data_IF_754555312537
#
_entry.id   IF_754555312537
#
_cell.length_a   1.000
_cell.length_b   1.000
_cell.length_c   1.000
_cell.angle_alpha   90.00
_cell.angle_beta   90.00
_cell.angle_gamma   90.00
#
_symmetry.space_group_name_H-M   'P 1'
#
loop_
_entity.id
_entity.type
_entity.pdbx_description
1 polymer ?
#
# COMPACT_ATOMS: atom_id res chain seq x y z
N UNK A 1 6.14 -3.52 -0.03
CA UNK A 1 5.78 -2.11 0.93
C UNK A 1 5.60 -0.84 -0.11
N UNK A 2 4.37 -0.52 -0.06
CA UNK A 2 4.09 0.62 -1.18
C UNK A 2 4.27 1.63 -0.12
N UNK A 3 5.23 2.44 -0.01
CA UNK A 3 5.57 3.43 0.71
C UNK A 3 4.42 4.58 0.95
N UNK A 4 3.80 4.93 2.10
CA UNK A 4 3.05 5.98 2.63
C UNK A 4 3.47 6.89 2.93
N UNK A 5 4.83 7.31 2.01
CA UNK A 5 6.10 8.56 2.32
C UNK A 5 5.47 9.66 1.91
N UNK A 6 5.16 10.64 2.79
CA UNK A 6 4.85 12.00 2.52
C UNK A 6 3.91 12.91 3.06
N UNK A 7 4.05 13.03 3.87
CA UNK A 7 2.81 14.08 4.84
C UNK A 7 3.28 15.30 5.46
N UNK A 8 4.67 15.25 5.14
CA UNK A 8 5.42 16.25 5.93
C UNK A 8 5.66 17.28 4.86
N UNK A 9 5.84 18.93 5.21
CA UNK A 9 6.12 19.63 4.27
C UNK A 9 7.96 20.01 3.88
N UNK A 10 8.39 19.52 2.83
CA UNK A 10 9.84 19.08 2.33
C UNK A 10 10.79 20.00 3.05
N UNK A 11 10.36 21.04 3.64
CA UNK A 11 11.39 22.15 4.17
C UNK A 11 11.53 22.06 5.59
N UNK A 12 10.91 21.29 6.48
CA UNK A 12 10.62 20.50 7.98
C UNK A 12 11.66 19.69 7.83
N UNK A 13 12.53 18.96 6.14
CA UNK A 13 13.36 18.15 6.41
C UNK A 13 14.37 18.62 6.22
N UNK A 14 15.45 18.03 7.51
CA UNK A 14 17.17 18.88 7.12
C UNK A 14 17.63 18.70 5.32
N UNK A 15 18.13 19.79 5.34
CA UNK A 15 18.82 20.01 3.90
C UNK A 15 19.37 18.38 3.09
N UNK A 16 20.30 18.25 4.14
CA UNK A 16 20.94 17.14 4.00
C UNK A 16 19.92 15.63 3.79
N UNK A 17 18.99 16.10 4.48
CA UNK A 17 18.44 14.15 3.88
C UNK A 17 17.11 14.49 2.74
N UNK A 18 17.14 15.60 2.25
CA UNK A 18 16.27 15.96 1.09
C UNK A 18 17.66 15.23 0.18
N UNK A 19 18.46 15.38 -0.02
CA UNK A 19 19.55 14.92 -1.24
C UNK A 19 19.52 13.26 -0.83
N UNK A 20 19.68 12.69 0.25
CA UNK A 20 19.42 11.91 0.49
C UNK A 20 17.76 10.95 -0.22
N UNK A 21 17.11 11.53 -0.06
CA UNK A 21 15.72 11.22 -0.39
C UNK A 21 15.86 10.87 -1.49
N UNK A 22 16.30 12.18 -2.27
CA UNK A 22 15.98 12.62 -3.63
C UNK A 22 16.96 10.84 -4.25
N UNK A 23 18.24 11.13 -3.78
CA UNK A 23 19.07 10.01 -3.98
C UNK A 23 18.33 8.46 -3.95
N UNK A 24 17.44 8.19 -3.28
CA UNK A 24 16.88 7.10 -2.85
C UNK A 24 15.71 7.08 -4.10
N UNK A 25 14.67 8.19 -3.97
CA UNK A 25 13.65 8.14 -5.38
C UNK A 25 14.49 7.84 -6.56
N UNK A 26 15.44 8.78 -6.73
CA UNK A 26 15.61 8.54 -8.03
C UNK A 26 16.34 7.26 -8.23
N UNK A 27 16.53 6.54 -7.75
CA UNK A 27 17.28 4.82 -7.68
C UNK A 27 15.89 4.32 -7.91
N UNK A 28 14.82 4.41 -7.14
CA UNK A 28 13.38 3.68 -7.47
C UNK A 28 13.33 4.38 -8.87
N UNK A 29 12.77 4.95 -9.19
CA UNK A 29 12.20 5.75 -10.18
C UNK A 29 13.01 4.65 -11.68
N UNK A 30 14.31 4.79 -11.28
CA UNK A 30 15.08 4.39 -12.43
C UNK A 30 14.91 2.98 -12.31
N UNK A 31 14.90 1.93 -11.08
CA UNK A 31 14.72 0.73 -11.20
C UNK A 31 13.55 -0.21 -12.13
N UNK A 32 12.31 0.89 -12.02
CA UNK A 32 11.04 0.55 -11.91
C UNK A 32 10.50 0.65 -13.66
N UNK A 33 11.33 2.25 -13.94
CA UNK A 33 11.68 2.42 -15.50
C UNK A 33 10.10 3.23 -15.57
N UNK A 34 9.43 3.27 -14.77
CA UNK A 34 8.21 4.48 -14.81
C UNK A 34 8.27 5.62 -15.98
N UNK A 35 7.56 5.51 -17.14
CA UNK A 35 7.04 6.40 -17.41
C UNK A 35 5.95 7.26 -17.27
N UNK A 36 6.02 8.56 -16.88
CA UNK A 36 5.52 10.10 -16.54
C UNK A 36 4.92 10.35 -17.29
N UNK A 37 3.62 10.34 -17.08
CA UNK A 37 2.81 11.53 -18.65
C UNK A 37 2.43 12.57 -17.67
N UNK A 38 2.10 14.21 -18.33
CA UNK A 38 1.50 15.08 -18.31
C UNK A 38 0.10 14.78 -18.08
N UNK A 39 -0.78 15.28 -17.18
CA UNK A 39 -2.11 14.48 -16.61
C UNK A 39 -2.95 15.60 -17.76
N UNK A 40 -2.57 16.33 -18.20
CA UNK A 40 -3.36 17.34 -19.16
C UNK A 40 -3.22 16.79 -20.42
N UNK A 41 -2.46 16.70 -21.05
CA UNK A 41 -1.66 15.67 -22.15
C UNK A 41 -1.21 14.90 -22.95
N UNK A 42 -1.01 13.94 -21.99
CA UNK A 42 -0.44 12.43 -21.60
C UNK A 42 1.19 12.49 -22.40
N UNK A 43 1.51 13.86 -22.53
CA UNK A 43 3.29 13.37 -23.07
C UNK A 43 3.94 13.00 -21.73
N UNK A 44 4.83 11.99 -22.60
CA UNK A 44 5.95 11.67 -21.07
C UNK A 44 7.06 12.68 -20.87
N UNK A 45 7.28 12.78 -18.99
CA UNK A 45 7.84 13.96 -18.82
C UNK A 45 9.27 12.33 -18.21
N UNK A 46 10.45 14.33 -17.96
CA UNK A 46 10.99 13.37 -17.49
C UNK A 46 11.59 13.12 -16.05
N UNK A 47 11.53 11.78 -15.95
CA UNK A 47 11.78 10.78 -14.64
C UNK A 47 13.14 10.90 -13.35
N UNK A 48 13.56 12.28 -13.08
CA UNK A 48 14.06 13.01 -11.65
C UNK A 48 13.61 13.86 -10.94
N UNK A 49 14.07 13.51 -9.95
CA UNK A 49 13.49 14.39 -8.56
C UNK A 49 14.96 15.17 -8.03
N UNK A 50 14.29 16.47 -7.91
CA UNK A 50 15.16 17.64 -7.64
C UNK A 50 15.11 17.11 -5.88
N UNK A 51 16.83 17.58 -5.41
CA UNK A 51 16.36 17.76 -4.09
C UNK A 51 16.19 18.59 -3.46
N UNK A 52 15.56 20.11 -4.00
CA UNK A 52 15.04 21.16 -3.12
C UNK A 52 13.75 21.00 -2.48
N UNK A 53 12.90 20.63 -3.69
CA UNK A 53 11.36 20.13 -3.30
C UNK A 53 10.97 18.92 -3.35
N UNK A 54 11.72 18.04 -3.21
CA UNK A 54 11.31 16.17 -3.80
C UNK A 54 9.95 16.28 -4.24
N UNK A 55 8.91 15.61 -3.39
CA UNK A 55 7.39 15.47 -3.83
C UNK A 55 6.50 17.05 -4.41
N UNK A 56 6.88 18.18 -3.67
CA UNK A 56 6.37 19.33 -3.90
C UNK A 56 6.97 19.62 -5.74
N UNK A 57 7.73 18.92 -5.80
CA UNK A 57 8.44 19.39 -7.31
C UNK A 57 7.13 19.61 -8.34
N UNK A 58 7.10 20.48 -8.94
CA UNK A 58 6.54 20.82 -10.31
C UNK A 58 7.27 20.49 -11.80
N UNK A 59 7.05 19.45 -12.08
CA UNK A 59 7.49 19.33 -13.57
C UNK A 59 6.99 20.14 -14.94
N UNK A 60 7.69 20.73 -15.39
CA UNK A 60 6.70 21.49 -16.32
C UNK A 60 7.19 20.48 -17.45
N UNK A 61 5.37 20.37 -18.59
CA UNK A 61 5.34 19.50 -19.55
C UNK A 61 5.86 20.43 -20.58
N UNK A 62 6.86 19.48 -21.50
CA UNK A 62 7.47 20.07 -22.60
C UNK A 62 6.25 20.47 -23.45
N UNK A 63 5.23 19.89 -23.78
CA UNK A 63 4.18 19.63 -24.82
C UNK A 63 3.47 20.45 -25.12
N UNK A 64 2.68 20.55 -23.02
CA UNK A 64 1.35 21.66 -23.26
C UNK A 64 1.90 22.91 -22.21
N UNK A 65 2.65 22.95 -21.80
CA UNK A 65 3.48 23.93 -20.29
C UNK A 65 2.73 23.89 -19.09
N UNK A 66 1.85 22.55 -19.23
CA UNK A 66 1.10 22.64 -17.91
C UNK A 66 2.05 21.76 -16.78
N UNK A 67 1.81 21.62 -15.83
CA UNK A 67 2.78 21.43 -14.41
C UNK A 67 2.34 19.90 -13.60
N UNK A 68 2.78 19.02 -13.80
CA UNK A 68 2.81 18.05 -13.57
C UNK A 68 3.28 17.52 -11.91
N UNK A 69 2.45 17.06 -11.09
CA UNK A 69 2.74 16.63 -9.84
C UNK A 69 4.17 15.52 -9.97
N UNK A 70 4.83 15.51 -8.92
CA UNK A 70 5.62 14.50 -8.67
C UNK A 70 4.98 13.47 -8.17
N UNK A 71 3.82 13.42 -7.50
CA UNK A 71 3.11 12.44 -7.36
C UNK A 71 2.37 11.46 -7.99
N UNK A 72 1.41 12.45 -9.36
CA UNK A 72 1.10 11.36 -10.47
C UNK A 72 1.67 10.45 -10.84
N UNK A 73 3.46 10.35 -11.01
CA UNK A 73 4.14 9.54 -11.20
C UNK A 73 4.13 8.18 -10.18
N UNK A 74 3.16 8.04 -9.13
CA UNK A 74 3.05 6.80 -8.66
C UNK A 74 2.18 6.15 -9.10
N UNK A 75 0.95 7.16 -9.65
CA UNK A 75 -0.35 6.35 -10.56
C UNK A 75 0.34 5.82 -11.74
N UNK A 76 0.32 4.71 -11.71
CA UNK A 76 0.31 3.64 -12.74
C UNK A 76 -1.36 3.60 -13.62
N UNK A 77 -1.11 4.53 -14.81
CA UNK A 77 -2.41 4.88 -15.57
C UNK A 77 -2.59 3.44 -16.08
N UNK A 78 -2.14 3.12 -16.40
CA UNK A 78 -1.97 1.74 -17.11
C UNK A 78 -3.11 0.73 -15.92
N UNK A 79 -4.46 0.97 -16.27
CA UNK A 79 -5.73 -0.05 -16.32
C UNK A 79 -5.16 -1.68 -16.02
N UNK A 80 -4.81 -2.28 -15.34
CA UNK A 80 -4.32 -3.62 -15.43
C UNK A 80 -5.67 -4.32 -16.39
N UNK A 81 -5.83 -5.38 -16.70
CA UNK A 81 -6.57 -6.28 -17.38
C UNK A 81 -7.71 -6.57 -16.06
N UNK A 82 -7.09 -7.15 -15.21
CA UNK A 82 -7.85 -7.03 -14.15
C UNK A 82 -8.56 -5.59 -13.01
N UNK A 83 -7.88 -5.08 -13.85
CA UNK A 83 -8.98 -3.80 -13.57
C UNK A 83 -10.28 -3.76 -14.20
N UNK A 84 -9.56 -3.96 -15.62
CA UNK A 84 -11.29 -3.76 -16.92
C UNK A 84 -12.14 -4.70 -16.52
N UNK A 85 -11.73 -6.06 -15.90
CA UNK A 85 -12.71 -6.73 -15.92
C UNK A 85 -13.72 -6.67 -14.27
N UNK A 86 -12.73 -6.19 -13.49
CA UNK A 86 -13.53 -5.78 -12.38
C UNK A 86 -14.66 -4.50 -12.27
N UNK A 87 -14.09 -3.53 -13.31
CA UNK A 87 -15.13 -2.40 -13.68
C UNK A 87 -15.95 -2.41 -14.56
N UNK A 88 -15.80 -3.39 -15.78
CA UNK A 88 -16.98 -3.75 -16.93
C UNK A 88 -16.89 -5.30 -16.57
N UNK A 89 -18.62 -5.15 -16.80
CA UNK A 89 -19.03 -6.55 -17.04
C UNK A 89 -19.04 -6.98 -17.92
N UNK A 90 -17.86 -7.19 -19.13
CA UNK A 90 -17.59 -8.13 -20.27
C UNK A 90 -18.33 -9.38 -20.16
N UNK A 91 -18.84 -10.06 -21.12
CA UNK A 91 -18.47 -11.20 -21.25
C UNK A 91 -16.94 -11.99 -21.22
N UNK A 92 -16.51 -12.39 -20.81
CA UNK A 92 -15.72 -13.31 -20.90
C UNK A 92 -15.45 -14.67 -21.12
N UNK A 93 -15.15 -14.88 -21.89
CA UNK A 93 -15.16 -16.66 -22.58
C UNK A 93 -13.73 -17.11 -21.78
N UNK A 94 -13.72 -18.44 -22.03
CA UNK A 94 -13.28 -19.87 -21.08
C UNK A 94 -11.84 -19.75 -21.82
N UNK A 95 -10.99 -18.93 -20.56
CA UNK A 95 -9.32 -19.01 -21.37
C UNK A 95 -9.36 -20.76 -21.40
N UNK A 96 -8.70 -20.71 -22.86
CA UNK A 96 -7.78 -22.41 -22.88
C UNK A 96 -6.81 -22.79 -22.02
N UNK A 97 -6.15 -22.14 -21.41
CA UNK A 97 -5.07 -22.18 -20.54
C UNK A 97 -5.90 -22.55 -19.02
N UNK A 98 -6.72 -22.58 -18.92
CA UNK A 98 -7.46 -22.59 -17.20
C UNK A 98 -7.36 -24.35 -16.87
N UNK A 99 -6.92 -23.56 -15.81
CA UNK A 99 -6.96 -25.30 -14.98
C UNK A 99 -7.82 -25.28 -13.83
N UNK A 100 -9.03 -25.31 -14.26
CA UNK A 100 -9.99 -24.64 -13.73
C UNK A 100 -10.94 -25.62 -14.00
N UNK A 101 -11.09 -27.10 -13.29
CA UNK A 101 -12.08 -27.93 -13.71
C UNK A 101 -13.62 -27.65 -13.34
N UNK A 102 -14.66 -27.13 -14.42
CA UNK A 102 -16.35 -27.44 -13.91
C UNK A 102 -16.77 -28.92 -14.39
N UNK A 103 -17.65 -29.50 -13.28
CA UNK A 103 -18.20 -30.55 -12.85
C UNK A 103 -19.71 -30.01 -12.71
N UNK A 104 -20.69 -30.33 -13.48
CA UNK A 104 -21.97 -30.19 -13.22
C UNK A 104 -22.37 -31.29 -12.28
N UNK A 105 -22.82 -31.00 -11.19
CA UNK A 105 -23.61 -32.19 -10.21
C UNK A 105 -24.62 -32.79 -10.56
N UNK A 106 -25.69 -32.36 -11.38
CA UNK A 106 -26.89 -32.43 -11.42
C UNK A 106 -27.62 -31.38 -10.77
N UNK A 107 -27.99 -31.24 -9.83
CA UNK A 107 -28.34 -30.26 -9.24
C UNK A 107 -27.63 -28.63 -9.50
N UNK A 108 -26.64 -28.85 -9.49
CA UNK A 108 -25.48 -27.60 -9.62
C UNK A 108 -24.40 -27.67 -10.31
N UNK A 109 -23.13 -26.63 -10.35
CA UNK A 109 -22.50 -26.33 -10.72
C UNK A 109 -21.38 -26.47 -9.40
N UNK A 110 -20.12 -27.05 -9.87
CA UNK A 110 -18.61 -27.29 -8.86
C UNK A 110 -17.72 -26.95 -10.11
N UNK A 111 -16.90 -25.92 -9.20
CA UNK A 111 -15.82 -25.25 -9.96
C UNK A 111 -14.39 -25.94 -8.80
N UNK A 112 -13.46 -26.71 -9.44
CA UNK A 112 -12.39 -27.31 -8.99
C UNK A 112 -11.00 -26.01 -9.25
N UNK A 113 -10.66 -25.32 -8.46
CA UNK A 113 -10.02 -24.44 -8.25
C UNK A 113 -8.24 -24.80 -8.26
N UNK A 114 -7.52 -25.34 -8.73
CA UNK A 114 -6.12 -26.07 -8.29
C UNK A 114 -5.30 -25.22 -7.47
N UNK A 115 -4.56 -26.20 -6.40
CA UNK A 115 -3.11 -25.31 -5.82
C UNK A 115 -2.47 -24.11 -7.12
N UNK A 116 -2.39 -23.02 -6.59
CA UNK A 116 -1.05 -22.56 -7.48
C UNK A 116 0.01 -23.75 -7.92
N UNK A 117 0.58 -24.07 -6.93
CA UNK A 117 1.82 -24.86 -7.36
C UNK A 117 2.85 -23.94 -6.76
N UNK A 118 4.27 -24.75 -6.96
CA UNK A 118 5.30 -23.90 -6.93
C UNK A 118 6.00 -23.45 -6.21
N UNK A 119 6.99 -22.66 -6.65
CA UNK A 119 8.04 -21.76 -5.55
C UNK A 119 7.12 -20.40 -5.06
N UNK A 120 7.42 -19.72 -3.83
CA UNK A 120 6.74 -18.52 -3.63
C UNK A 120 7.96 -18.09 -2.95
N UNK A 121 7.52 -16.43 -2.90
CA UNK A 121 7.98 -16.08 -1.94
C UNK A 121 8.39 -15.87 -0.36
N UNK A 122 7.34 -16.49 -0.30
CA UNK A 122 7.14 -16.95 1.52
C UNK A 122 7.89 -18.32 2.00
N UNK A 123 7.68 -19.07 0.80
CA UNK A 123 8.23 -20.06 0.88
C UNK A 123 9.66 -19.85 0.95
N UNK A 124 10.46 -19.27 0.00
CA UNK A 124 11.70 -19.15 -0.43
C UNK A 124 12.55 -18.45 1.10
N UNK A 125 12.00 -17.11 1.05
CA UNK A 125 12.15 -16.13 2.62
C UNK A 125 12.22 -17.16 3.93
N UNK A 126 10.59 -17.85 3.77
CA UNK A 126 10.84 -19.02 5.37
C UNK A 126 12.11 -19.89 5.50
N UNK A 127 12.70 -20.26 3.99
CA UNK A 127 13.73 -21.28 4.22
C UNK A 127 15.06 -20.55 4.53
N UNK A 128 15.14 -19.69 3.78
CA UNK A 128 16.70 -19.09 4.04
C UNK A 128 16.44 -18.36 5.26
N UNK A 129 15.46 -18.03 6.00
CA UNK A 129 15.48 -17.41 7.15
C UNK A 129 15.17 -18.79 8.06
N UNK A 130 15.20 -19.65 8.16
CA UNK A 130 15.30 -20.76 9.00
C UNK A 130 15.99 -21.49 8.80
N UNK A 131 17.17 -21.29 7.07
CA UNK A 131 18.89 -21.94 7.46
C UNK A 131 19.53 -20.57 8.35
N UNK A 132 19.08 -19.08 8.39
CA UNK A 132 19.66 -17.84 8.98
C UNK A 132 19.58 -18.05 10.37
N UNK A 133 18.32 -18.74 11.04
CA UNK A 133 17.97 -18.60 12.54
C UNK A 133 18.06 -20.12 12.81
N UNK A 134 18.62 -20.89 12.38
CA UNK A 134 19.10 -22.09 12.84
C UNK A 134 20.68 -22.12 12.81
N UNK A 135 21.12 -21.30 12.04
CA UNK A 135 22.75 -20.99 11.74
C UNK A 135 22.99 -19.78 12.92
N UNK A 136 22.56 -19.10 13.32
CA UNK A 136 22.80 -17.86 13.95
C UNK A 136 22.42 -18.27 16.21
N UNK A 137 21.45 -19.34 15.44
CA UNK A 137 20.87 -19.47 17.31
C UNK A 137 21.25 -20.76 17.60
N UNK A 138 21.70 -21.51 16.86
CA UNK A 138 22.05 -22.84 17.01
C UNK A 138 23.09 -23.34 18.16
N UNK A 139 24.05 -22.54 18.02
CA UNK A 139 24.95 -22.31 18.86
C UNK A 139 24.64 -21.93 20.04
N UNK A 140 23.66 -21.09 20.23
CA UNK A 140 23.16 -20.26 21.87
C UNK A 140 22.12 -21.36 22.16
N UNK A 141 21.61 -21.77 21.84
CA UNK A 141 20.92 -23.19 21.81
C UNK A 141 21.75 -24.59 22.31
N UNK A 142 22.73 -24.43 21.75
CA UNK A 142 23.68 -25.97 22.55
C UNK A 142 24.10 -25.39 24.23
N UNK A 143 24.44 -24.27 24.07
CA UNK A 143 24.91 -23.43 25.25
C UNK A 143 24.31 -22.90 26.47
N UNK A 144 22.57 -22.80 26.02
CA UNK A 144 21.57 -22.01 27.11
C UNK A 144 21.39 -23.26 28.38
N UNK A 145 22.25 -22.08 29.26
CA UNK A 145 21.96 -22.88 30.83
C UNK A 145 20.81 -22.39 31.59
N UNK A 146 20.07 -21.50 31.07
CA UNK A 146 18.69 -20.90 31.63
C UNK A 146 18.13 -21.00 30.47
N UNK A 147 16.38 -21.31 31.00
CA UNK A 147 14.69 -21.34 29.83
C UNK A 147 14.75 -19.44 29.74
N UNK A 148 15.32 -19.13 29.92
CA UNK A 148 14.73 -17.52 29.29
C UNK A 148 16.17 -17.15 28.10
N UNK A 149 17.41 -17.57 28.32
CA UNK A 149 18.42 -18.01 27.04
C UNK A 149 17.71 -18.48 26.04
N UNK A 150 16.96 -19.71 26.48
CA UNK A 150 16.44 -20.88 25.50
C UNK A 150 15.00 -20.33 24.44
N UNK A 151 14.28 -19.59 25.26
CA UNK A 151 13.04 -19.47 24.99
C UNK A 151 13.07 -17.66 23.97
N UNK A 152 13.89 -17.08 24.20
CA UNK A 152 14.01 -15.60 23.63
C UNK A 152 14.45 -15.82 22.14
N UNK A 153 15.61 -16.89 21.73
CA UNK A 153 15.69 -16.96 20.04
C UNK A 153 14.75 -17.88 19.43
N UNK A 154 13.90 -18.74 20.26
CA UNK A 154 13.24 -19.84 20.28
C UNK A 154 12.07 -18.85 19.56
N UNK A 155 11.69 -18.03 19.49
CA UNK A 155 10.90 -16.43 18.34
C UNK A 155 10.83 -17.17 17.25
N UNK A 156 12.33 -16.74 17.33
CA UNK A 156 12.93 -16.48 15.41
C UNK A 156 12.59 -17.87 14.55
N UNK A 157 12.97 -18.83 14.89
CA UNK A 157 12.03 -20.04 14.41
C UNK A 157 11.36 -20.83 13.60
N UNK A 158 10.40 -20.25 15.09
CA UNK A 158 8.41 -20.36 15.10
C UNK A 158 8.35 -19.64 14.00
N UNK A 159 8.63 -17.69 13.88
CA UNK A 159 8.65 -17.25 12.67
C UNK A 159 8.59 -17.81 11.54
N UNK A 160 9.82 -18.37 11.42
CA UNK A 160 9.74 -18.82 10.17
C UNK A 160 9.11 -20.33 9.63
N UNK A 161 8.91 -21.19 10.46
CA UNK A 161 7.96 -21.74 10.91
C UNK A 161 6.29 -21.35 10.42
N UNK A 162 6.03 -20.39 10.85
CA UNK A 162 4.86 -19.50 10.55
C UNK A 162 4.84 -19.34 9.51
N UNK A 163 6.11 -18.84 8.87
CA UNK A 163 5.96 -18.38 7.34
C UNK A 163 5.96 -19.46 6.23
N UNK A 164 6.98 -20.60 6.74
CA UNK A 164 6.47 -21.64 5.86
C UNK A 164 5.30 -22.31 5.61
N UNK A 165 4.56 -22.26 6.73
CA UNK A 165 3.34 -23.21 6.77
C UNK A 165 2.70 -21.94 5.82
N UNK A 166 2.50 -20.70 5.69
CA UNK A 166 1.86 -19.84 4.80
C UNK A 166 2.23 -19.92 3.71
N UNK A 167 3.26 -20.10 3.30
CA UNK A 167 4.10 -19.99 2.06
C UNK A 167 3.24 -21.53 1.12
N UNK A 168 3.47 -22.63 2.25
CA UNK A 168 2.89 -23.95 1.69
C UNK A 168 1.71 -23.83 1.44
N UNK A 169 0.69 -23.20 2.23
CA UNK A 169 -0.86 -23.00 2.38
C UNK A 169 -1.17 -22.42 1.01
N UNK A 170 -0.14 -21.14 0.94
CA UNK A 170 -0.54 -20.53 -0.75
C UNK A 170 -0.10 -21.29 -1.63
N UNK A 171 0.61 -22.04 -1.54
CA UNK A 171 0.76 -22.68 -2.54
C UNK A 171 0.27 -24.01 -3.14
N UNK A 172 -0.49 -24.85 -1.76
CA UNK A 172 -0.77 -25.96 -2.03
C UNK A 172 -2.01 -26.50 -1.49
N UNK A 173 -2.73 -25.41 -1.36
CA UNK A 173 -4.47 -24.96 -1.08
C UNK A 173 -5.28 -25.07 -2.25
N UNK A 174 -5.63 -25.82 -1.99
CA UNK A 174 -7.42 -26.43 -3.35
C UNK A 174 -8.26 -25.87 -2.84
N UNK A 175 -8.61 -25.04 -3.68
CA UNK A 175 -10.23 -24.30 -3.63
C UNK A 175 -11.37 -25.65 -4.52
N UNK A 176 -12.66 -25.17 -3.63
CA UNK A 176 -13.62 -25.89 -4.71
C UNK A 176 -14.55 -24.96 -3.82
N UNK A 177 -15.59 -24.67 -5.41
CA UNK A 177 -16.53 -23.93 -5.06
C UNK A 177 -17.91 -25.08 -5.78
N UNK A 178 -18.97 -25.22 -5.09
CA UNK A 178 -20.14 -25.63 -5.20
C UNK A 178 -21.29 -24.94 -5.26
N UNK A 179 -22.09 -24.86 -6.36
CA UNK A 179 -23.12 -23.79 -6.08
C UNK A 179 -24.75 -24.95 -5.77
N UNK A 180 -25.36 -25.15 -5.38
CA UNK A 180 -26.04 -25.83 -5.33
C UNK A 180 -27.44 -25.21 -5.56
N UNK A 181 -29.03 -25.42 -5.70
CA UNK A 181 -30.11 -24.58 -6.12
C UNK A 181 -30.46 -23.83 -4.23
N UNK A 182 -29.69 -23.90 -3.17
CA UNK A 182 -30.12 -24.00 -1.76
C UNK A 182 -29.04 -23.01 -1.51
N UNK A 183 -27.61 -23.72 -1.54
CA UNK A 183 -26.59 -23.27 -1.08
C UNK A 183 -24.98 -23.24 -1.77
N UNK A 184 -24.31 -21.85 -1.57
CA UNK A 184 -22.91 -21.75 -2.14
C UNK A 184 -22.02 -22.97 -0.76
N UNK A 185 -21.12 -23.45 -1.01
CA UNK A 185 -20.50 -24.40 -0.61
C UNK A 185 -18.88 -23.77 -0.88
N UNK A 186 -18.14 -23.07 -0.30
CA UNK A 186 -16.83 -23.38 -0.38
C UNK A 186 -16.00 -23.89 0.44
N UNK A 187 -15.00 -24.87 0.13
CA UNK A 187 -14.29 -25.74 0.50
C UNK A 187 -12.74 -25.82 0.09
N UNK A 188 -11.85 -25.20 1.45
CA UNK A 188 -11.00 -24.90 0.82
C UNK A 188 -9.47 -26.33 1.60
N UNK A 189 -8.94 -26.98 0.93
CA UNK A 189 -8.51 -28.32 1.09
C UNK A 189 -6.49 -27.80 1.06
N UNK A 190 -6.05 -28.78 2.49
CA UNK A 190 -4.55 -28.34 2.49
C UNK A 190 -4.22 -29.36 3.53
N UNK A 191 -3.09 -30.31 2.73
CA UNK A 191 -2.43 -31.28 3.89
C UNK A 191 -3.71 -32.06 4.70
N UNK A 192 -4.68 -32.47 3.98
CA UNK A 192 -5.72 -33.00 4.56
C UNK A 192 -6.62 -32.33 5.38
N UNK A 193 -6.36 -31.43 5.90
CA UNK A 193 -7.61 -30.26 6.72
C UNK A 193 -8.41 -30.02 5.29
N UNK A 194 -9.68 -29.83 6.09
CA UNK A 194 -10.29 -29.28 5.26
C UNK A 194 -11.21 -28.48 5.85
N UNK A 195 -11.69 -26.63 5.07
CA UNK A 195 -12.46 -26.16 5.99
C UNK A 195 -13.14 -25.47 4.97
N UNK A 196 -14.25 -25.97 5.00
CA UNK A 196 -16.13 -26.01 4.42
C UNK A 196 -16.47 -24.57 5.07
N UNK A 197 -16.94 -23.93 4.25
CA UNK A 197 -18.43 -22.86 4.41
C UNK A 197 -19.07 -22.69 3.70
N UNK A 198 -20.32 -22.26 4.46
CA UNK A 198 -21.46 -22.83 3.34
C UNK A 198 -22.21 -21.48 3.63
N UNK A 199 -22.96 -20.99 2.72
CA UNK A 199 -23.82 -19.64 2.63
C UNK A 199 -25.48 -19.41 1.84
N UNK A 200 -26.12 -19.64 2.53
CA UNK A 200 -27.37 -19.69 1.79
C UNK A 200 -27.77 -18.88 0.36
N UNK A 201 -27.61 -19.21 -0.84
CA UNK A 201 -27.90 -18.88 -2.01
C UNK A 201 -28.52 -17.27 -1.78
N UNK A 202 -29.77 -17.19 -1.13
CA UNK A 202 -30.85 -16.19 -0.85
C UNK A 202 -29.88 -15.34 0.12
N UNK A 203 -29.44 -15.50 0.69
CA UNK A 203 -28.44 -14.34 1.70
C UNK A 203 -27.37 -13.47 0.69
N UNK A 204 -26.90 -14.35 -0.24
CA UNK A 204 -25.55 -13.89 -1.20
C UNK A 204 -25.86 -12.30 -1.66
N UNK A 205 -25.47 -11.18 -0.79
CA UNK A 205 -25.51 -10.20 -1.87
C UNK A 205 -24.98 -9.72 -2.85
N UNK A 206 -23.64 -10.17 -3.19
CA UNK A 206 -22.73 -9.88 -4.32
C UNK A 206 -21.61 -10.69 -4.39
N UNK A 207 -21.38 -11.02 -6.04
CA UNK A 207 -20.33 -12.14 -6.40
C UNK A 207 -19.35 -10.92 -7.29
N UNK A 208 -18.42 -10.29 -6.84
CA UNK A 208 -17.40 -9.70 -7.70
C UNK A 208 -16.03 -9.78 -7.39
N UNK A 209 -15.38 -9.70 -8.41
CA UNK A 209 -14.14 -9.42 -8.89
C UNK A 209 -13.72 -8.20 -7.48
N UNK A 210 -13.18 -8.86 -6.33
CA UNK A 210 -12.57 -7.72 -5.35
C UNK A 210 -11.07 -7.50 -5.07
N UNK A 211 -10.38 -6.12 -4.97
CA UNK A 211 -9.24 -5.99 -4.54
C UNK A 211 -8.85 -6.93 -3.24
N UNK A 212 -8.03 -8.14 -3.10
CA UNK A 212 -7.55 -8.15 -1.95
C UNK A 212 -6.96 -7.45 -1.28
N UNK A 213 -5.57 -7.28 -1.69
CA UNK A 213 -4.77 -6.79 -1.14
C UNK A 213 -3.71 -6.18 -2.79
N UNK A 214 -2.89 -4.66 -2.44
CA UNK A 214 -2.06 -4.38 -3.34
C UNK A 214 -0.37 -4.41 -3.23
N UNK A 215 -0.24 -5.17 -4.33
CA UNK A 215 1.90 -5.40 -4.40
C UNK A 215 2.25 -4.80 -5.11
N UNK A 216 2.90 -3.88 -4.39
CA UNK A 216 4.05 -3.10 -5.41
C UNK A 216 3.35 -2.01 -6.40
N UNK A 217 1.78 -1.83 -5.19
CA UNK A 217 1.19 -0.92 -6.15
C UNK A 217 0.17 -1.27 -7.01
N UNK A 218 0.44 -2.41 -7.18
CA UNK A 218 -0.57 -2.78 -8.45
C UNK A 218 -0.96 -3.88 -7.59
N UNK A 219 -2.87 -3.49 -7.44
CA UNK A 219 -4.34 -3.84 -7.12
C UNK A 219 -4.16 -5.81 -7.38
N UNK A 220 -4.02 -6.74 -6.45
CA UNK A 220 -4.37 -7.90 -6.67
C UNK A 220 -5.97 -8.07 -6.21
N UNK A 221 -6.83 -8.61 -7.56
CA UNK A 221 -7.83 -9.23 -7.61
C UNK A 221 -8.25 -10.62 -7.21
N UNK A 222 -9.10 -10.52 -6.80
CA UNK A 222 -9.79 -11.88 -6.73
C UNK A 222 -11.17 -12.12 -6.06
N UNK A 223 -11.86 -13.09 -6.56
CA UNK A 223 -13.38 -13.36 -6.19
C UNK A 223 -13.63 -13.32 -4.97
N UNK A 224 -14.76 -11.92 -4.54
CA UNK A 224 -15.43 -11.96 -3.31
C UNK A 224 -17.14 -12.42 -3.30
N UNK A 225 -16.87 -13.28 -2.85
CA UNK A 225 -18.75 -13.88 -2.42
C UNK A 225 -18.93 -12.98 -1.16
N UNK A 226 -20.21 -12.18 -1.09
CA UNK A 226 -20.30 -11.09 0.21
C UNK A 226 -21.67 -11.72 0.85
N UNK A 227 -22.16 -11.94 1.93
CA UNK A 227 -23.18 -12.68 2.66
C UNK A 227 -23.47 -11.73 3.82
N UNK A 228 -24.31 -11.69 4.63
CA UNK A 228 -24.57 -10.65 6.15
C UNK A 228 -23.86 -11.90 6.86
N UNK A 229 -23.53 -13.32 6.87
CA UNK A 229 -22.79 -13.54 7.51
C UNK A 229 -20.93 -13.99 7.11
N UNK A 230 -20.42 -12.68 6.32
CA UNK A 230 -19.03 -12.45 6.22
C UNK A 230 -19.18 -12.62 4.80
N UNK A 231 -17.56 -12.58 4.36
CA UNK A 231 -16.99 -12.53 3.05
C UNK A 231 -15.99 -13.97 2.42
N UNK A 232 -16.10 -14.51 1.48
CA UNK A 232 -15.64 -15.53 1.03
C UNK A 232 -14.61 -14.88 0.06
N UNK A 233 -13.15 -14.94 0.32
CA UNK A 233 -12.56 -14.84 -1.05
C UNK A 233 -11.20 -15.78 -0.97
N UNK A 234 -11.67 -15.94 -2.97
CA UNK A 234 -10.21 -16.63 -3.04
C UNK A 234 -9.83 -16.22 -4.51
N UNK A 235 -9.26 -17.30 -5.05
CA UNK A 235 -8.34 -16.84 -6.40
C UNK A 235 -7.78 -15.84 -6.55
N UNK A 236 -6.87 -15.28 -5.65
CA UNK A 236 -6.03 -13.75 -5.87
C UNK A 236 -4.98 -14.46 -6.94
N UNK A 237 -4.85 -16.12 -6.99
CA UNK A 237 -3.49 -16.61 -7.68
C UNK A 237 -3.73 -16.92 -9.29
N UNK A 238 -5.08 -17.01 -9.83
CA UNK A 238 -5.53 -17.03 -10.68
C UNK A 238 -4.76 -16.05 -12.07
N UNK A 239 -5.15 -16.28 -12.79
CA UNK A 239 -4.62 -15.33 -14.26
C UNK A 239 -5.47 -14.11 -14.17
N UNK A 240 -6.16 -13.20 -14.48
CA UNK A 240 -7.11 -12.10 -14.92
C UNK A 240 -8.03 -12.55 -15.41
N UNK A 241 -7.73 -13.08 -16.75
CA UNK A 241 -9.04 -13.58 -17.53
C UNK A 241 -9.86 -15.13 -16.78
N UNK A 242 -8.95 -15.83 -16.04
CA UNK A 242 -9.88 -16.86 -15.81
C UNK A 242 -10.83 -16.52 -14.41
N UNK A 243 -10.12 -15.45 -13.11
CA UNK A 243 -10.86 -14.68 -12.48
C UNK A 243 -12.44 -13.92 -13.11
N UNK A 244 -12.18 -13.37 -13.91
CA UNK A 244 -13.19 -12.93 -14.74
C UNK A 244 -14.38 -13.66 -15.39
N UNK A 245 -13.40 -14.69 -15.69
CA UNK A 245 -14.61 -15.90 -16.62
C UNK A 245 -14.97 -16.89 -15.11
N UNK A 246 -14.61 -17.18 -14.28
CA UNK A 246 -15.01 -17.85 -12.83
C UNK A 246 -15.90 -16.57 -11.98
N UNK A 247 -15.60 -15.37 -12.16
CA UNK A 247 -16.82 -14.72 -11.30
C UNK A 247 -18.25 -14.84 -12.18
N UNK A 248 -18.02 -14.28 -13.60
CA UNK A 248 -19.13 -15.02 -14.47
C UNK A 248 -20.01 -16.20 -14.44
N UNK A 249 -19.26 -17.28 -14.13
CA UNK A 249 -19.91 -18.27 -14.16
C UNK A 249 -20.14 -18.80 -12.42
N UNK A 250 -19.86 -18.04 -11.59
CA UNK A 250 -19.92 -17.99 -10.08
C UNK A 250 -21.76 -17.23 -10.50
N UNK A 251 -21.41 -15.99 -10.79
CA UNK A 251 -22.87 -15.10 -10.94
C UNK A 251 -23.80 -15.89 -11.46
N UNK A 252 -23.77 -16.49 -12.90
CA UNK A 252 -24.78 -16.76 -13.59
C UNK A 252 -25.22 -18.35 -12.66
N UNK A 253 -24.50 -19.12 -12.05
CA UNK A 253 -24.97 -20.26 -11.16
C UNK A 253 -26.21 -20.06 -10.54
N UNK A 254 -25.59 -18.71 -9.78
CA UNK A 254 -26.32 -17.48 -8.40
C UNK A 254 -27.67 -17.42 -8.98
N UNK A 255 -27.51 -16.64 -10.55
CA UNK A 255 -28.82 -16.38 -10.94
C UNK A 255 -29.10 -14.63 -10.55
N UNK A 256 -27.30 -14.16 -10.58
CA UNK A 256 -27.31 -12.46 -10.70
C UNK A 256 -27.14 -12.20 -12.34
N UNK A 257 -27.84 -11.35 -12.69
CA UNK A 257 -28.03 -10.69 -14.10
C UNK A 257 -26.21 -10.45 -14.26
N UNK A 258 -25.84 -10.50 -15.39
CA UNK A 258 -25.17 -9.53 -16.08
C UNK A 258 -25.69 -8.34 -16.12
N UNK A 259 -24.59 -7.62 -15.53
CA UNK A 259 -24.91 -5.73 -15.64
C UNK A 259 -25.44 -5.23 -14.08
N UNK A 260 -25.75 -6.34 -13.08
CA UNK A 260 -26.36 -5.76 -11.95
C UNK A 260 -25.17 -4.80 -11.19
N UNK A 261 -24.96 -3.59 -11.33
CA UNK A 261 -24.01 -2.58 -10.68
C UNK A 261 -24.08 -2.99 -9.11
N UNK A 262 -22.99 -3.33 -8.66
CA UNK A 262 -23.03 -4.07 -6.98
C UNK A 262 -22.85 -2.96 -6.80
N UNK A 263 -23.38 -2.57 -5.44
CA UNK A 263 -23.41 -1.45 -4.44
C UNK A 263 -22.16 -1.24 -4.20
N UNK A 264 -21.81 -0.20 -4.09
CA UNK A 264 -20.33 0.41 -3.73
C UNK A 264 -20.41 0.07 -2.24
N UNK A 265 -18.95 -0.67 -2.24
CA UNK A 265 -18.58 -1.70 -0.84
C UNK A 265 -18.63 -0.20 0.03
N UNK A 266 -19.34 0.17 0.79
CA UNK A 266 -19.14 1.80 1.58
C UNK A 266 -18.88 1.01 3.10
N UNK A 267 -18.01 -0.16 3.51
CA UNK A 267 -17.45 -0.58 4.42
C UNK A 267 -15.78 -0.35 4.51
N UNK A 268 -15.51 -0.41 3.38
CA UNK A 268 -13.81 -0.36 3.02
C UNK A 268 -13.31 1.24 3.93
N UNK A 269 -14.54 1.88 3.11
CA UNK A 269 -13.43 3.40 3.66
C UNK A 269 -13.65 3.79 5.21
N UNK A 270 -14.65 3.55 6.25
CA UNK A 270 -14.90 3.73 6.99
C UNK A 270 -13.39 3.56 8.07
N UNK A 271 -12.90 2.85 8.09
CA UNK A 271 -11.71 2.18 8.98
C UNK A 271 -9.98 2.85 8.43
N UNK A 272 -10.07 3.16 7.09
CA UNK A 272 -9.24 4.06 6.92
C UNK A 272 -9.40 5.47 6.67
N UNK A 273 -9.63 5.87 8.44
CA UNK A 273 -9.72 7.72 8.35
C UNK A 273 -8.37 8.23 8.93
N UNK A 274 -8.10 8.66 7.74
CA UNK A 274 -6.46 8.86 7.71
C UNK A 274 -5.88 9.98 7.91
N UNK A 275 -6.65 11.04 7.50
CA UNK A 275 -6.87 12.48 7.25
C UNK A 275 -8.30 12.83 7.73
N UNK A 276 -8.65 14.16 8.77
CA UNK A 276 -8.95 14.57 8.51
C UNK A 276 -8.77 16.22 8.73
N UNK A 277 -10.36 16.29 7.89
CA UNK A 277 -10.40 18.32 7.30
C UNK A 277 -10.85 19.38 7.75
N UNK A 278 -10.52 19.81 9.14
CA UNK A 278 -11.20 20.73 9.24
C UNK A 278 -10.99 22.16 7.99
N UNK A 279 -12.73 23.12 8.17
CA UNK A 279 -12.98 23.41 7.02
C UNK A 279 -13.48 24.65 7.45
N UNK A 280 -13.11 25.76 7.67
CA UNK A 280 -13.49 27.07 8.48
C UNK A 280 -13.67 28.33 7.20
N UNK A 281 -15.19 28.88 7.03
CA UNK A 281 -15.18 30.06 6.36
C UNK A 281 -15.50 31.31 7.11
N UNK A 282 -14.29 31.93 6.60
CA UNK A 282 -15.04 33.38 6.80
C UNK A 282 -15.12 34.48 5.97
N UNK A 283 -15.51 35.68 6.08
CA UNK A 283 -15.98 36.74 4.91
C UNK A 283 -15.17 36.54 4.12
N UNK A 284 -13.81 37.16 4.29
CA UNK A 284 -13.09 37.30 3.14
C UNK A 284 -12.24 36.03 3.01
N UNK A 285 -12.20 35.14 3.83
CA UNK A 285 -11.40 33.99 3.60
C UNK A 285 -11.87 32.53 3.76
N UNK A 286 -10.86 31.76 3.28
CA UNK A 286 -10.94 30.09 3.41
C UNK A 286 -10.19 29.35 4.01
N UNK A 287 -9.94 28.75 5.16
CA UNK A 287 -8.96 27.96 5.98
C UNK A 287 -10.01 26.52 5.95
N UNK A 288 -8.62 25.92 5.46
CA UNK A 288 -8.74 24.44 5.31
C UNK A 288 -7.36 23.85 6.38
N UNK A 289 -7.71 23.34 7.07
CA UNK A 289 -6.10 22.47 8.40
C UNK A 289 -6.60 20.91 7.83
N UNK A 290 -5.07 20.72 7.33
CA UNK A 290 -4.98 18.77 7.39
C UNK A 290 -4.39 18.18 8.71
N UNK A 291 -4.66 17.17 9.14
CA UNK A 291 -4.34 16.74 10.19
C UNK A 291 -4.03 15.07 9.24
N UNK A 292 -2.66 14.84 9.41
CA UNK A 292 -1.62 13.66 8.96
C UNK A 292 -1.34 12.40 10.63
N UNK A 293 -2.66 12.32 11.12
CA UNK A 293 -1.79 11.18 12.18
C UNK A 293 -1.66 9.61 11.64
N UNK A 294 -2.25 9.18 10.91
CA UNK A 294 -1.85 7.86 10.36
C UNK A 294 -0.94 7.50 9.86
N UNK A 295 -0.08 8.12 9.27
CA UNK A 295 0.90 7.79 8.63
C UNK A 295 2.13 7.91 10.02
N UNK A 296 2.43 8.66 10.47
CA UNK A 296 3.12 8.88 11.89
C UNK A 296 3.23 7.96 12.49
N UNK A 297 1.83 7.37 12.95
CA UNK A 297 1.40 6.06 13.49
C UNK A 297 2.37 4.92 13.37
N UNK A 298 1.95 4.87 11.99
CA UNK A 298 3.11 3.69 11.53
C UNK A 298 4.41 3.36 11.02
N UNK A 299 4.66 4.32 10.68
CA UNK A 299 6.09 4.80 10.74
C UNK A 299 6.79 4.74 12.21
N UNK A 300 6.08 5.61 12.75
CA UNK A 300 6.60 5.65 14.79
C UNK A 300 6.64 3.82 15.41
N UNK A 301 5.42 2.96 14.69
CA UNK A 301 5.82 1.16 15.39
C UNK A 301 6.36 0.64 14.38
N UNK A 302 6.98 1.23 13.02
CA UNK A 302 7.83 0.37 12.19
C UNK A 302 9.35 1.08 12.64
N UNK A 303 9.65 2.15 13.23
CA UNK A 303 10.49 2.49 14.07
C UNK A 303 11.16 1.71 15.41
N UNK A 304 10.37 1.38 16.38
CA UNK A 304 9.98 0.79 17.98
C UNK A 304 10.43 -0.71 17.35
N UNK A 305 9.99 -1.05 16.13
CA UNK A 305 10.53 -2.70 15.75
C UNK A 305 11.67 -2.46 15.57
N UNK A 306 12.49 -1.80 14.70
CA UNK A 306 13.84 -1.87 14.19
C UNK A 306 14.35 -1.61 15.30
N UNK A 307 14.29 -0.82 16.74
CA UNK A 307 15.19 -0.54 17.33
C UNK A 307 14.87 -1.28 18.42
N UNK A 308 13.94 -2.48 19.34
CA UNK A 308 13.75 -3.10 19.91
C UNK A 308 14.45 -4.45 19.55
N UNK A 309 14.26 -5.27 17.56
CA UNK A 309 15.32 -6.16 17.15
C UNK A 309 16.52 -5.92 17.23
N UNK A 310 17.05 -5.01 16.71
CA UNK A 310 18.61 -4.26 17.12
C UNK A 310 18.79 -4.34 18.28
N UNK A 311 18.12 -4.13 19.50
CA UNK A 311 19.28 -3.99 20.59
C UNK A 311 19.14 -5.42 21.08
N UNK A 312 18.26 -6.08 20.89
CA UNK A 312 17.73 -7.72 21.44
C UNK A 312 19.01 -8.34 20.77
N UNK A 313 18.91 -8.18 19.59
CA UNK A 313 19.94 -8.82 18.64
C UNK A 313 21.63 -8.43 19.03
N UNK A 314 21.80 -6.82 19.37
CA UNK A 314 23.11 -6.66 20.07
C UNK A 314 23.50 -7.12 21.54
N UNK A 315 22.36 -7.56 22.48
CA UNK A 315 22.75 -7.81 23.65
C UNK A 315 23.40 -9.41 23.48
N UNK A 316 22.57 -9.90 22.33
CA UNK A 316 22.70 -11.36 22.53
C UNK A 316 24.12 -11.59 21.37
N UNK A 317 24.61 -10.81 20.84
CA UNK A 317 26.03 -10.67 20.11
C UNK A 317 27.31 -10.55 21.32
N UNK A 318 26.94 -10.16 22.46
CA UNK A 318 27.76 -9.89 23.44
C UNK A 318 28.13 -11.19 23.93
N UNK A 319 27.32 -12.15 23.49
CA UNK A 319 27.53 -13.49 24.50
C UNK A 319 28.25 -14.81 23.87
N UNK A 320 28.32 -14.15 22.19
CA UNK A 320 28.77 -15.39 20.70
C UNK A 320 30.12 -15.46 20.45
N UNK A 321 30.98 -14.43 21.31
CA UNK A 321 32.43 -14.06 20.77
C UNK A 321 33.48 -15.78 21.25
N UNK A 322 33.45 -15.75 19.77
CA UNK A 322 34.56 -16.92 19.14
C UNK A 322 36.01 -16.93 20.16
N UNK A 323 35.89 -17.83 21.47
CA UNK A 323 37.32 -18.14 21.89
C UNK A 323 38.60 -18.01 20.64
N UNK A 324 39.94 -17.74 21.63
CA UNK A 324 40.83 -17.44 20.83
C UNK A 324 41.66 -18.92 20.63
N UNK A 325 41.24 -19.80 20.73
CA UNK A 325 41.80 -21.38 20.78
C UNK A 325 41.03 -21.79 19.23
N UNK A 326 40.06 -21.57 18.57
CA UNK A 326 39.69 -21.60 17.37
C UNK A 326 41.71 -21.76 16.57
N UNK A 327 41.03 -22.43 15.41
CA UNK A 327 42.27 -22.45 14.40
C UNK A 327 42.02 -20.70 14.08
N UNK A 328 43.32 -20.40 13.48
CA UNK A 328 43.08 -18.92 13.08
C UNK A 328 42.33 -18.61 11.75
N UNK A 329 42.11 -19.17 10.94
CA UNK A 329 41.03 -18.79 9.30
C UNK A 329 39.66 -18.53 10.33
N UNK A 330 39.36 -19.45 11.29
CA UNK A 330 38.31 -19.98 11.82
C UNK A 330 37.75 -18.78 12.53
N UNK A 331 38.63 -18.14 13.69
CA UNK A 331 38.59 -17.06 14.57
C UNK A 331 38.36 -16.00 13.76
N UNK A 332 39.19 -15.48 12.90
CA UNK A 332 38.59 -14.19 11.96
C UNK A 332 37.37 -14.59 10.59
N UNK A 333 36.98 -16.03 10.79
CA UNK A 333 35.52 -15.79 9.59
C UNK A 333 34.85 -15.74 11.03
N UNK A 334 34.95 -16.69 11.91
CA UNK A 334 33.58 -16.31 12.41
C UNK A 334 33.52 -14.82 13.67
N UNK A 335 34.36 -14.29 14.18
CA UNK A 335 34.59 -12.77 14.26
C UNK A 335 34.31 -11.70 13.28
N UNK A 336 34.76 -12.18 12.44
CA UNK A 336 34.41 -11.14 11.19
C UNK A 336 33.01 -11.12 11.08
N UNK A 337 32.40 -12.13 10.84
CA UNK A 337 30.88 -12.02 10.49
C UNK A 337 30.10 -11.60 11.64
N UNK A 338 30.59 -11.59 13.14
CA UNK A 338 30.22 -11.12 14.24
C UNK A 338 30.24 -9.82 14.04
N UNK A 339 31.28 -9.07 13.42
CA UNK A 339 31.73 -7.85 13.35
C UNK A 339 30.29 -7.39 12.45
N UNK A 340 30.39 -8.11 11.09
CA UNK A 340 29.41 -7.79 10.24
C UNK A 340 28.16 -7.26 10.74
N UNK A 341 27.62 -8.54 11.76
CA UNK A 341 26.15 -8.71 12.10
C UNK A 341 26.53 -7.67 13.26
N UNK A 342 27.26 -7.28 14.00
CA UNK A 342 27.04 -5.95 14.83
C UNK A 342 26.98 -4.79 14.14
N UNK A 343 27.32 -4.13 13.26
CA UNK A 343 27.44 -3.31 11.91
C UNK A 343 25.84 -3.35 11.82
N UNK A 344 25.31 -4.47 11.08
CA UNK A 344 23.88 -4.61 10.62
C UNK A 344 23.11 -4.26 11.55
N UNK A 345 23.46 -4.49 13.24
CA UNK A 345 22.62 -4.32 14.09
C UNK A 345 22.15 -2.93 14.51
N UNK A 346 23.56 -2.17 14.33
CA UNK A 346 23.90 -0.17 15.06
C UNK A 346 23.07 0.11 13.76
N UNK A 347 23.71 -0.42 12.25
CA UNK A 347 22.81 0.34 11.05
C UNK A 347 20.81 -0.20 11.48
N UNK A 348 20.58 -0.63 12.06
CA UNK A 348 19.24 -1.34 11.89
C UNK A 348 18.65 -0.23 13.04
N UNK A 349 19.50 0.06 14.16
CA UNK A 349 18.93 0.61 15.22
C UNK A 349 18.85 2.18 15.37
N UNK A 350 19.77 2.99 13.75
CA UNK A 350 20.22 4.08 13.73
C UNK A 350 18.83 4.42 12.50
N UNK A 351 18.33 3.01 11.56
CA UNK A 351 17.20 3.49 10.72
C UNK A 351 16.03 3.38 12.08
N UNK A 352 15.64 2.56 13.02
CA UNK A 352 14.72 2.58 13.78
C UNK A 352 14.77 3.75 14.33
N UNK A 353 15.83 4.57 15.37
CA UNK A 353 15.54 6.27 15.68
C UNK A 353 15.21 7.46 14.91
N UNK A 354 15.95 7.01 13.54
CA UNK A 354 15.18 7.76 12.25
C UNK A 354 13.51 7.58 11.63
N UNK A 355 13.15 6.52 11.65
CA UNK A 355 12.02 6.08 11.77
C UNK A 355 10.85 6.94 12.80
N UNK A 356 11.70 6.44 13.91
CA UNK A 356 11.32 6.99 15.06
C UNK A 356 11.15 8.62 15.30
N UNK A 357 11.78 9.18 14.66
CA UNK A 357 12.10 10.55 14.78
C UNK A 357 11.48 11.07 13.58
N UNK A 358 11.56 10.64 12.50
CA UNK A 358 10.39 11.31 11.39
C UNK A 358 8.81 10.90 11.76
N UNK A 359 8.25 9.59 11.98
CA UNK A 359 7.29 9.62 12.58
C UNK A 359 6.59 10.24 13.29
N UNK A 360 7.15 11.00 14.57
CA UNK A 360 6.90 11.99 15.65
C UNK A 360 6.84 12.81 14.65
N UNK A 361 7.78 13.76 14.00
CA UNK A 361 7.67 14.96 13.54
C UNK A 361 6.51 15.24 12.60
N UNK A 362 6.22 13.25 11.90
CA UNK A 362 5.19 13.41 10.81
C UNK A 362 3.73 13.68 11.59
N UNK A 363 3.20 13.03 12.55
CA UNK A 363 2.35 13.04 13.29
C UNK A 363 2.22 14.44 14.12
N UNK A 364 3.13 15.05 14.24
CA UNK A 364 2.87 16.39 15.05
C UNK A 364 2.42 17.81 14.18
N UNK A 365 2.73 17.15 12.50
CA UNK A 365 2.77 18.21 11.47
C UNK A 365 1.30 18.33 11.08
N UNK A 366 0.86 19.26 11.33
CA UNK A 366 -0.50 20.34 10.75
C UNK A 366 -0.10 21.00 9.50
N UNK A 367 -0.96 21.07 8.11
CA UNK A 367 -0.85 21.76 7.47
C UNK A 367 -1.97 22.51 7.22
N UNK A 368 -1.86 23.73 7.28
CA UNK A 368 -3.00 24.43 7.07
C UNK A 368 -2.43 25.67 6.13
N UNK A 369 -4.13 25.33 4.95
CA UNK A 369 -3.90 26.37 4.01
C UNK A 369 -5.03 27.59 3.98
N UNK A 370 -4.62 28.62 3.87
CA UNK A 370 -5.43 29.85 4.43
C UNK A 370 -5.64 30.66 2.70
N UNK A 371 -6.82 31.15 2.06
CA UNK A 371 -7.04 31.23 1.08
C UNK A 371 -7.85 32.98 1.31
N UNK A 372 -7.07 33.99 0.63
CA UNK A 372 -8.12 35.16 0.80
C UNK A 372 -7.74 35.71 -0.98
N UNK A 373 -8.66 36.89 -1.04
CA UNK A 373 -8.63 37.54 -2.36
C UNK A 373 -7.49 37.57 -2.93
N UNK A 374 -6.28 37.61 -2.74
CA UNK A 374 -5.01 38.57 -3.08
C UNK A 374 -3.89 37.12 -2.53
N UNK A 375 -4.20 36.10 -1.97
CA UNK A 375 -2.77 34.96 -1.50
C UNK A 375 -3.26 33.90 -0.87
N UNK A 376 -2.69 33.02 -1.09
CA UNK A 376 -3.06 31.46 -1.10
C UNK A 376 -1.73 31.52 0.29
N UNK A 377 -1.62 31.33 1.22
CA UNK A 377 -0.96 30.96 2.41
C UNK A 377 -1.12 29.51 2.96
N UNK A 378 0.06 28.52 2.60
CA UNK A 378 0.26 27.55 3.28
C UNK A 378 1.45 27.53 4.77
N UNK A 379 0.44 27.26 5.53
CA UNK A 379 1.12 27.58 7.01
C UNK A 379 1.15 25.89 7.21
N UNK A 380 2.68 25.86 7.52
CA UNK A 380 2.88 23.92 8.26
C UNK A 380 3.48 24.13 9.47
N UNK A 381 2.72 23.53 10.40
CA UNK A 381 3.73 23.44 11.78
C UNK A 381 3.85 22.44 12.44
N UNK A 382 5.23 21.73 13.04
CA UNK A 382 5.22 20.65 13.83
C UNK A 382 6.20 21.18 15.45
N UNK A 383 5.63 20.80 15.81
CA UNK A 383 5.84 21.13 17.33
C UNK A 383 5.93 22.64 16.84
N UNK A 384 7.26 23.03 17.58
CA UNK A 384 7.70 24.39 17.63
C UNK A 384 7.66 25.41 16.20
N UNK A 385 8.21 24.55 15.29
CA UNK A 385 8.77 25.21 13.95
C UNK A 385 7.25 25.22 13.57
N UNK A 386 7.43 26.39 12.69
CA UNK A 386 6.50 27.17 11.57
C UNK A 386 7.13 27.38 10.33
N UNK A 387 6.58 26.71 9.37
CA UNK A 387 6.93 27.42 7.90
C UNK A 387 5.79 27.87 7.34
N UNK A 388 6.16 29.33 6.73
CA UNK A 388 4.87 30.19 6.21
C UNK A 388 5.22 30.18 4.95
N UNK A 389 4.38 29.65 3.93
CA UNK A 389 4.63 30.05 2.37
C UNK A 389 3.31 31.28 2.29
N UNK A 390 3.69 32.20 1.51
CA UNK A 390 2.59 32.91 0.67
C UNK A 390 2.76 33.10 -0.87
N UNK A 391 1.36 32.75 -1.54
CA UNK A 391 1.89 32.78 -3.40
C UNK A 391 1.01 34.00 -3.71
N UNK A 392 0.72 34.57 -4.90
CA UNK A 392 -0.49 35.85 -5.12
C UNK A 392 -1.32 34.92 -5.89
N UNK A 393 -2.63 34.77 -5.84
CA UNK A 393 -3.56 33.93 -6.34
C UNK A 393 -3.52 34.19 -8.10
N UNK A 394 -2.75 34.86 -8.66
CA UNK A 394 -2.42 34.90 -9.83
C UNK A 394 -1.28 33.93 -10.41
N UNK A 395 -0.83 33.39 -9.58
CA UNK A 395 0.91 32.39 -9.45
C UNK A 395 -0.15 30.98 -9.29
N UNK A 396 -1.58 30.87 -8.05
CA UNK A 396 -2.28 29.61 -8.63
C UNK A 396 -2.68 29.35 -9.44
N UNK A 397 -2.50 28.30 -10.36
CA UNK A 397 -2.71 27.58 -11.07
C UNK A 397 -3.97 26.46 -10.99
N UNK A 398 -3.95 25.62 -10.87
CA UNK A 398 -5.13 24.24 -10.92
C UNK A 398 -4.80 23.96 -9.39
N UNK A 399 -6.51 24.00 -8.98
CA UNK A 399 -6.65 23.48 -8.09
C UNK A 399 -7.62 22.26 -8.54
N UNK A 400 -7.16 20.65 -8.19
CA UNK A 400 -7.91 19.42 -7.69
C UNK A 400 -7.86 18.46 -6.81
N UNK A 401 -8.28 17.26 -7.13
CA UNK A 401 -8.93 16.32 -6.42
C UNK A 401 -7.96 15.12 -6.83
N UNK A 402 -7.14 14.45 -6.74
CA UNK A 402 -6.27 13.44 -8.00
C UNK A 402 -6.54 11.91 -6.78
N UNK A 403 -6.38 10.96 -7.06
CA UNK A 403 -6.11 9.74 -6.66
C UNK A 403 -5.05 9.38 -6.44
N UNK A 404 -4.51 9.59 -5.14
CA UNK A 404 -2.78 9.10 -4.60
C UNK A 404 -2.03 7.99 -5.06
N UNK A 405 -3.73 6.83 -4.73
CA UNK A 405 -3.03 5.47 -4.86
C UNK A 405 -4.71 4.69 -4.99
N UNK A 406 -4.29 3.41 -5.26
CA UNK A 406 -5.61 2.92 -4.80
C UNK A 406 -4.92 1.57 -4.02
N UNK A 407 -5.68 1.61 -2.19
CA UNK A 407 -5.10 0.88 -1.29
C UNK A 407 -5.99 -0.48 -1.53
N UNK A 408 -5.97 -1.32 -1.16
CA UNK A 408 -7.29 -2.70 -1.58
C UNK A 408 -8.58 -2.11 -2.43
N UNK A 409 -8.21 -1.94 -3.60
CA UNK A 409 -9.43 -1.58 -4.68
C UNK A 409 -9.77 0.01 -4.37
N UNK A 410 -9.82 0.41 -2.64
CA UNK A 410 -10.23 1.77 -2.83
C UNK A 410 -9.05 2.67 -3.07
N UNK A 411 -9.70 3.74 -4.41
CA UNK A 411 -8.83 5.23 -4.44
C UNK A 411 -9.01 5.89 -3.20
N UNK A 412 -7.85 6.02 -2.82
CA UNK A 412 -7.01 7.46 -1.72
C UNK A 412 -6.83 8.24 -2.48
N UNK A 413 -7.42 9.47 -2.18
CA UNK A 413 -7.83 10.63 -2.94
C UNK A 413 -6.53 11.83 -1.64
N UNK A 414 -6.20 12.74 -2.76
CA UNK A 414 -5.53 13.89 -2.18
C UNK A 414 -6.07 15.38 -2.73
N UNK A 415 -6.04 16.48 -2.33
CA UNK A 415 -5.97 17.53 -2.88
C UNK A 415 -4.69 18.35 -3.30
N UNK A 416 -4.35 18.96 -4.58
CA UNK A 416 -3.21 19.46 -5.26
C UNK A 416 -3.49 20.93 -5.63
N UNK A 417 -2.82 21.73 -5.20
CA UNK A 417 -2.94 23.39 -5.93
C UNK A 417 -1.64 23.27 -6.39
N UNK A 418 -1.15 23.24 -7.86
CA UNK A 418 -0.13 23.67 -8.64
C UNK A 418 -0.28 24.76 -8.92
N UNK A 419 1.44 25.27 -8.34
CA UNK A 419 1.92 26.89 -8.27
C UNK A 419 3.17 26.43 -9.03
N UNK A 420 3.95 27.63 -9.70
CA UNK A 420 4.78 28.10 -10.53
C UNK A 420 6.13 27.53 -10.51
N UNK A 421 6.26 26.85 -9.10
CA UNK A 421 7.77 26.26 -8.66
C UNK A 421 7.27 24.51 -8.11
N UNK A 422 6.29 24.62 -7.86
CA UNK A 422 6.01 23.29 -6.82
C UNK A 422 4.49 23.56 -6.75
N UNK A 423 4.32 21.81 -6.15
CA UNK A 423 3.01 21.33 -5.78
C UNK A 423 2.86 21.23 -4.52
N UNK A 424 1.41 21.95 -3.73
CA UNK A 424 1.43 21.79 -2.50
C UNK A 424 -0.05 20.33 -2.82
N UNK A 425 0.06 19.49 -1.46
CA UNK A 425 -0.70 18.17 -1.33
C UNK A 425 -1.18 18.40 -0.26
N UNK A 426 -2.66 18.34 0.44
CA UNK A 426 -3.25 18.27 1.22
C UNK A 426 -4.72 16.97 1.40
N UNK A 427 -4.90 16.85 2.35
CA UNK A 427 -5.98 16.10 3.01
C UNK A 427 -5.96 14.44 2.25
N UNK A 428 -4.67 14.35 2.52
CA UNK A 428 -4.22 12.43 1.55
C UNK A 428 -5.04 11.40 2.89
N UNK A 429 -6.22 10.96 1.62
CA UNK A 429 -7.09 9.79 2.54
C UNK A 429 -8.26 10.35 3.11
N UNK A 430 -8.23 11.97 3.34
CA UNK A 430 -9.77 12.28 3.64
C UNK A 430 -10.78 11.60 2.71
N UNK A 431 -12.26 11.83 2.73
CA UNK A 431 -13.13 11.31 1.54
C UNK A 431 -13.13 12.21 0.20
N UNK A 432 -13.35 12.12 -0.55
CA UNK A 432 -13.49 12.82 -2.38
C UNK A 432 -14.53 13.96 -1.89
N UNK A 433 -15.60 13.75 -1.22
CA UNK A 433 -16.52 14.85 -1.28
C UNK A 433 -15.90 15.77 -0.72
N UNK A 434 -15.03 15.73 0.67
CA UNK A 434 -14.39 16.65 1.71
C UNK A 434 -13.27 17.53 0.80
N UNK A 435 -12.91 16.76 0.24
CA UNK A 435 -11.68 17.17 -0.61
C UNK A 435 -12.30 18.33 -1.51
N UNK A 436 -13.00 18.32 -2.15
CA UNK A 436 -13.61 18.60 -3.02
C UNK A 436 -14.62 20.14 -2.78
N UNK A 437 -14.80 19.76 -1.45
CA UNK A 437 -15.49 20.84 -0.90
C UNK A 437 -14.44 21.87 -0.26
N UNK A 438 -13.08 21.18 0.23
CA UNK A 438 -12.06 22.03 0.76
C UNK A 438 -11.54 22.65 -0.23
N UNK A 439 -11.67 21.89 -1.76
CA UNK A 439 -10.80 22.73 -2.99
C UNK A 439 -11.94 23.71 -3.34
N UNK A 440 -13.35 23.57 -3.03
CA UNK A 440 -14.56 24.79 -3.93
C UNK A 440 -14.26 25.73 -2.52
N UNK A 441 -14.07 26.00 -1.57
CA UNK A 441 -13.99 26.60 -0.58
C UNK A 441 -12.52 27.58 -0.73
N UNK A 442 -11.14 27.17 -0.81
CA UNK A 442 -10.47 28.10 -1.28
C UNK A 442 -10.15 28.81 -2.63
N UNK A 443 -10.34 28.13 -3.37
CA UNK A 443 -11.29 28.69 -4.75
C UNK A 443 -11.92 29.80 -4.85
N UNK A 444 -13.28 29.67 -3.70
CA UNK A 444 -14.50 30.65 -3.92
C UNK A 444 -13.53 32.01 -3.15
N UNK A 445 -12.61 31.68 -2.01
CA UNK A 445 -12.17 32.23 -0.99
C UNK A 445 -11.42 33.36 -1.98
N UNK A 446 -10.38 32.89 -3.36
CA UNK A 446 -9.68 33.46 -4.09
C UNK A 446 -10.42 33.85 -5.23
N UNK A 447 -11.73 34.17 -5.01
CA UNK A 447 -12.61 34.72 -6.60
C UNK A 447 -12.13 34.16 -7.52
N UNK A 448 -11.90 33.00 -7.38
CA UNK A 448 -11.74 31.89 -8.67
C UNK A 448 -13.07 31.54 -9.46
N UNK A 449 -13.77 31.70 -9.79
CA UNK A 449 -14.75 30.70 -10.30
C UNK A 449 -14.34 29.52 -10.90
N UNK A 450 -14.10 28.30 -10.32
CA UNK A 450 -13.96 27.22 -10.93
C UNK A 450 -14.85 26.71 -11.89
N UNK A 451 -14.79 26.51 -13.03
CA UNK A 451 -15.47 26.30 -14.21
C UNK A 451 -15.39 24.91 -13.74
N UNK A 452 -16.40 24.57 -13.44
CA UNK A 452 -16.70 23.27 -12.58
C UNK A 452 -16.09 22.15 -13.82
N UNK A 453 -14.66 21.77 -13.47
CA UNK A 453 -14.11 20.24 -13.98
C UNK A 453 -15.36 19.70 -14.36
N UNK A 454 -15.20 19.25 -15.38
CA UNK A 454 -16.49 18.51 -16.18
C UNK A 454 -15.57 17.13 -15.03
N UNK A 455 -16.45 16.04 -14.58
CA UNK A 455 -16.76 15.30 -13.65
C UNK A 455 -16.15 14.44 -14.73
N UNK A 456 -14.69 13.94 -14.45
CA UNK A 456 -14.28 13.35 -15.24
C UNK A 456 -14.80 12.22 -15.26
N UNK A 457 -16.16 11.65 -15.54
CA UNK A 457 -16.62 10.68 -16.08
C UNK A 457 -16.10 9.77 -17.50
N UNK A 458 -14.89 9.89 -17.29
CA UNK A 458 -14.72 9.07 -18.66
C UNK A 458 -14.62 7.24 -17.71
N UNK A 459 -15.78 6.68 -17.47
CA UNK A 459 -16.26 5.85 -17.78
C UNK A 459 -16.12 5.04 -19.19
N UNK A 460 -14.18 4.57 -19.27
CA UNK A 460 -14.36 4.01 -20.30
C UNK A 460 -13.09 3.23 -20.25
#
# INVERSE_FOLDING_TARGET
>A
MGGSFFRMSVELIPQWWRRVFAWFANRQLRKFKTEFHCPACQATLPSRVGADLLWEEAVPCPACGDRAPLTSRFMRTEETEEMKFADTEEFVERPDSTRIVEENTGSGRRWEVPAKGGWNFMLTFALVWLVFTTVVFGGTFLKANNWLSTLAPLVFPVLGLGFLYIGLRMSLARHTLEVDPVHLVYTRRFLGMTKRRTVRRESIESVQLACIYAQDGEPVYGLEVKSPAGRIRFGSTLAPQEKAWLCQQVREALGFALGSEAPPSSKSLSNWRGGSLEMERGPDHGLVRSHSRSAGTFVLAGGLFFVSVGLYLLLGAKLEWAPWDLDFFFYFLFNGLLVLKWFGMVAAILVGFWLLTFGWISRRTIKMLQADERSLSMIATSGGRMVQHTWNVEDVGRMSVVIFMRMNGTQVYQAVVTLPDRVVTFGLGAPRAELQRAVSLLSAAMGQEHAALPNDHRAG
#
